data_IF_949928824400
#
_entry.id   IF_949928824400
#
_cell.length_a   1.000
_cell.length_b   1.000
_cell.length_c   1.000
_cell.angle_alpha   90.00
_cell.angle_beta   90.00
_cell.angle_gamma   90.00
#
_symmetry.space_group_name_H-M   'P 1'
#
loop_
_entity.id
_entity.type
_entity.pdbx_description
1 polymer ?
#
# COMPACT_ATOMS: atom_id res chain seq x y z
N UNK A 1 9.40 -25.50 -3.06
CA UNK A 1 8.28 -24.33 -3.51
C UNK A 1 8.72 -23.40 -4.83
N UNK A 2 8.29 -23.99 -6.11
CA UNK A 2 9.47 -23.39 -7.54
C UNK A 2 8.29 -21.85 -7.80
N UNK A 3 9.40 -21.06 -7.45
CA UNK A 3 8.56 -19.35 -8.26
C UNK A 3 8.79 -19.20 -9.65
N UNK A 4 8.05 -18.87 -10.44
CA UNK A 4 7.83 -18.66 -11.74
C UNK A 4 7.79 -17.07 -12.29
N UNK A 5 8.98 -16.38 -13.19
CA UNK A 5 8.51 -15.03 -13.01
C UNK A 5 7.40 -15.15 -14.00
N UNK A 6 6.32 -14.38 -13.58
CA UNK A 6 5.19 -13.62 -14.75
C UNK A 6 5.32 -12.98 -15.91
N UNK A 7 5.72 -11.58 -15.31
CA UNK A 7 6.27 -10.54 -15.86
C UNK A 7 7.59 -9.93 -15.67
N UNK A 8 8.02 -9.04 -16.47
CA UNK A 8 9.00 -7.89 -16.01
C UNK A 8 8.43 -6.42 -16.87
N UNK A 9 9.23 -5.74 -17.02
CA UNK A 9 9.57 -4.32 -17.45
C UNK A 9 10.38 -3.82 -16.54
N UNK A 10 11.34 -2.73 -17.90
CA UNK A 10 12.60 -2.06 -17.62
C UNK A 10 12.02 -0.74 -16.94
N UNK A 11 12.40 -0.19 -15.70
CA UNK A 11 11.81 0.61 -15.13
C UNK A 11 13.06 1.67 -15.81
N UNK A 12 12.29 3.12 -16.47
CA UNK A 12 12.97 3.69 -17.50
C UNK A 12 12.68 4.98 -16.59
N UNK A 13 13.77 6.04 -16.18
CA UNK A 13 13.71 7.51 -15.58
C UNK A 13 13.19 7.98 -16.27
N UNK A 14 12.13 8.98 -16.26
CA UNK A 14 11.52 10.20 -16.76
C UNK A 14 12.99 11.23 -17.59
N UNK A 15 14.18 10.93 -16.84
CA UNK A 15 15.26 11.80 -17.62
C UNK A 15 16.00 11.01 -18.43
N UNK A 16 15.28 9.72 -18.87
CA UNK A 16 15.96 8.94 -19.79
C UNK A 16 14.82 8.68 -21.22
N UNK A 17 13.38 9.03 -20.53
CA UNK A 17 12.25 8.59 -21.30
C UNK A 17 12.11 10.11 -22.29
N UNK A 18 12.43 10.78 -21.56
CA UNK A 18 12.28 12.61 -22.42
C UNK A 18 13.62 13.15 -23.14
N UNK A 19 14.49 11.83 -23.35
CA UNK A 19 15.45 12.37 -24.67
C UNK A 19 14.99 10.69 -25.59
N UNK A 20 14.08 11.20 -26.68
CA UNK A 20 14.29 10.56 -27.86
C UNK A 20 15.40 9.89 -28.24
N UNK A 21 16.26 10.73 -28.44
CA UNK A 21 17.48 10.02 -28.97
C UNK A 21 18.37 9.39 -28.21
N UNK A 22 18.62 9.28 -27.34
CA UNK A 22 19.22 8.52 -26.26
C UNK A 22 18.68 7.38 -25.91
N UNK A 23 17.04 7.40 -26.00
CA UNK A 23 16.42 6.08 -26.01
C UNK A 23 16.13 5.52 -27.57
N UNK A 24 16.32 5.84 -28.80
CA UNK A 24 16.51 5.11 -29.84
C UNK A 24 18.26 4.69 -30.05
N UNK A 25 19.14 5.43 -29.26
CA UNK A 25 20.47 4.52 -29.50
C UNK A 25 20.67 3.72 -28.83
N UNK A 26 19.73 3.75 -27.45
CA UNK A 26 19.82 2.34 -26.14
C UNK A 26 19.10 1.04 -26.75
N UNK A 27 18.01 1.51 -28.40
CA UNK A 27 17.18 0.83 -28.64
C UNK A 27 15.93 0.43 -27.78
N UNK A 28 15.17 1.33 -27.10
CA UNK A 28 14.29 1.38 -26.41
C UNK A 28 12.87 2.01 -27.49
N UNK A 29 11.99 0.82 -27.01
CA UNK A 29 10.88 1.58 -28.20
C UNK A 29 9.73 2.95 -27.69
N UNK A 30 9.56 3.89 -28.93
CA UNK A 30 9.26 4.93 -28.90
C UNK A 30 7.88 5.07 -28.28
N UNK A 31 7.01 3.66 -27.96
CA UNK A 31 5.79 3.41 -27.00
C UNK A 31 6.60 3.25 -25.30
N UNK A 32 7.70 3.42 -25.09
CA UNK A 32 8.00 2.99 -23.73
C UNK A 32 8.21 4.50 -23.30
N UNK A 33 7.14 5.04 -22.40
CA UNK A 33 7.31 5.90 -21.59
C UNK A 33 7.66 6.29 -20.21
N UNK A 34 8.23 7.21 -19.17
CA UNK A 34 8.01 7.21 -18.32
C UNK A 34 6.76 6.08 -17.60
N UNK A 35 7.02 5.50 -16.37
CA UNK A 35 6.17 5.00 -15.49
C UNK A 35 6.61 5.01 -14.30
N UNK A 36 6.15 4.73 -13.23
CA UNK A 36 6.55 4.42 -11.76
C UNK A 36 6.47 3.16 -11.41
N UNK A 37 7.24 2.85 -10.77
CA UNK A 37 7.75 1.30 -10.10
C UNK A 37 5.91 0.75 -10.34
N UNK A 38 5.48 2.06 -9.24
CA UNK A 38 3.46 1.31 -8.96
C UNK A 38 2.70 1.09 -10.02
N UNK A 39 2.86 2.00 -11.07
CA UNK A 39 2.27 2.12 -12.01
C UNK A 39 2.78 0.76 -12.87
N UNK A 40 4.19 0.21 -12.91
CA UNK A 40 4.23 -0.99 -13.68
C UNK A 40 3.53 -1.64 -13.17
N UNK A 41 3.67 -2.31 -11.43
CA UNK A 41 3.26 -3.54 -10.69
C UNK A 41 1.78 -3.46 -11.13
N UNK A 42 0.99 -2.60 -10.94
CA UNK A 42 -0.03 -2.31 -11.31
C UNK A 42 -0.31 -2.92 -12.44
N UNK A 43 -0.32 -2.70 -13.46
CA UNK A 43 0.16 -2.66 -14.87
C UNK A 43 -0.07 -4.54 -14.70
N UNK A 44 1.14 -4.97 -14.80
CA UNK A 44 1.63 -6.54 -14.69
C UNK A 44 0.43 -6.98 -13.95
N UNK A 45 -0.19 -6.90 -12.57
CA UNK A 45 -0.93 -7.50 -11.69
C UNK A 45 -2.19 -7.11 -12.64
N UNK A 46 -2.76 -6.51 -13.29
CA UNK A 46 -3.71 -6.47 -14.04
C UNK A 46 -3.83 -6.95 -14.95
N UNK A 47 -2.92 -6.92 -16.24
CA UNK A 47 -2.40 -8.00 -17.47
C UNK A 47 -2.89 -9.31 -16.51
N UNK A 48 -2.11 -10.20 -15.76
CA UNK A 48 -2.16 -11.36 -14.73
C UNK A 48 -2.96 -12.17 -14.17
N UNK A 49 -4.02 -10.98 -14.06
CA UNK A 49 -5.66 -11.18 -13.75
C UNK A 49 -6.48 -11.13 -14.83
N UNK A 50 -5.91 -10.55 -15.97
CA UNK A 50 -7.25 -10.57 -17.17
C UNK A 50 -6.77 -11.83 -18.01
N UNK A 51 -5.67 -12.28 -17.75
CA UNK A 51 -4.81 -13.62 -18.23
C UNK A 51 -5.45 -14.58 -17.27
N UNK A 52 -6.53 -14.52 -16.20
CA UNK A 52 -6.74 -15.71 -14.94
C UNK A 52 -5.90 -16.48 -14.73
N UNK A 53 -4.59 -16.11 -14.45
CA UNK A 53 -3.42 -16.80 -13.71
C UNK A 53 -4.13 -17.03 -11.96
N UNK A 54 -3.81 -17.98 -11.77
CA UNK A 54 -4.49 -18.33 -10.68
C UNK A 54 -4.32 -17.30 -9.14
N UNK A 55 -5.13 -16.65 -8.86
CA UNK A 55 -5.27 -15.82 -8.28
C UNK A 55 -4.35 -15.95 -6.04
N UNK A 56 -3.39 -15.35 -5.51
CA UNK A 56 -3.01 -15.47 -4.56
C UNK A 56 -2.76 -14.26 -3.63
N UNK A 57 -1.89 -14.16 -2.77
CA UNK A 57 -1.94 -12.82 -2.15
C UNK A 57 -0.87 -12.37 -2.54
N UNK A 58 -1.01 -11.02 -3.17
CA UNK A 58 -0.10 -9.90 -3.26
C UNK A 58 0.81 -9.43 -2.11
N UNK A 59 2.04 -9.44 -2.51
CA UNK A 59 3.41 -9.43 -1.32
C UNK A 59 4.09 -8.22 -2.31
N UNK A 60 3.94 -6.91 -1.12
CA UNK A 60 5.05 -6.45 -1.88
C UNK A 60 5.62 -5.01 -0.41
N UNK A 61 7.06 -4.71 -0.37
CA UNK A 61 7.67 -4.07 0.49
C UNK A 61 7.17 -2.34 0.58
N UNK A 62 7.74 -2.20 1.58
CA UNK A 62 7.23 -0.44 1.81
C UNK A 62 7.16 0.79 0.38
N UNK A 63 8.00 0.57 -0.53
CA UNK A 63 8.09 1.18 -1.88
C UNK A 63 7.03 1.22 -2.58
N UNK A 64 5.93 -0.10 -2.63
CA UNK A 64 4.76 -0.41 -2.94
C UNK A 64 3.44 -0.10 -2.11
N UNK A 65 3.65 -0.18 -0.83
CA UNK A 65 2.71 -0.29 0.12
C UNK A 65 2.35 1.19 0.46
N UNK A 66 3.34 1.96 0.75
CA UNK A 66 3.37 3.36 0.75
C UNK A 66 2.32 4.50 -0.43
N UNK A 67 2.46 3.89 -1.49
CA UNK A 67 1.32 4.31 -2.00
C UNK A 67 -0.22 4.04 -2.33
N UNK A 68 -0.95 4.84 -2.03
CA UNK A 68 -2.34 4.55 -1.71
C UNK A 68 -3.20 4.18 -3.06
N UNK A 69 -2.37 4.32 -4.07
CA UNK A 69 -2.84 4.00 -5.56
C UNK A 69 -2.85 2.93 -5.82
N UNK A 70 -1.59 1.87 -5.71
CA UNK A 70 -1.58 0.36 -5.91
C UNK A 70 -2.64 -0.11 -5.07
N UNK A 71 -2.91 0.64 -3.75
CA UNK A 71 -3.55 -0.89 -2.72
C UNK A 71 -4.97 -0.87 -3.01
N UNK A 72 -5.23 0.75 -3.96
CA UNK A 72 -6.72 1.14 -4.31
C UNK A 72 -6.90 0.29 -5.68
N UNK A 73 -5.83 0.34 -6.05
CA UNK A 73 -6.12 -0.83 -6.97
C UNK A 73 -6.21 -2.51 -7.17
N UNK A 74 -5.43 -2.45 -6.42
CA UNK A 74 -5.68 -4.30 -5.47
C UNK A 74 -6.68 -4.46 -4.50
N UNK A 75 -7.44 -3.54 -4.30
CA UNK A 75 -9.08 -3.28 -3.58
C UNK A 75 -9.73 -3.50 -4.79
N UNK A 76 -9.96 -2.77 -5.41
CA UNK A 76 -10.75 -2.48 -6.69
C UNK A 76 -10.96 -4.38 -7.58
N UNK A 77 -9.43 -4.74 -8.02
CA UNK A 77 -10.05 -6.14 -8.91
C UNK A 77 -9.99 -7.52 -7.46
N UNK A 78 -9.97 -6.98 -6.18
CA UNK A 78 -10.54 -7.85 -5.22
C UNK A 78 -9.58 -8.93 -4.56
N UNK A 79 -8.19 -8.04 -4.71
CA UNK A 79 -7.02 -8.47 -4.65
C UNK A 79 -6.86 -8.62 -2.94
N UNK A 80 -6.42 -10.40 -2.16
CA UNK A 80 -5.58 -9.94 -0.83
C UNK A 80 -4.40 -9.69 -1.36
N UNK A 81 -3.91 -8.82 -0.30
CA UNK A 81 -2.47 -8.02 -0.16
C UNK A 81 -2.30 -8.11 1.04
N UNK A 82 -0.50 -7.78 1.26
CA UNK A 82 -0.02 -7.58 2.00
C UNK A 82 1.18 -6.66 2.27
N UNK A 83 1.37 -5.31 2.06
CA UNK A 83 2.10 -4.63 1.40
C UNK A 83 3.06 -3.93 2.80
N UNK A 84 3.89 -4.04 2.46
CA UNK A 84 4.93 -3.26 3.64
C UNK A 84 4.23 -1.53 3.61
N UNK A 85 4.47 -0.92 4.73
CA UNK A 85 4.42 0.61 4.72
C UNK A 85 5.16 1.25 5.58
N UNK A 86 6.29 2.65 5.44
CA UNK A 86 6.85 2.97 6.25
C UNK A 86 6.53 3.44 7.70
N UNK A 87 7.03 3.49 8.77
CA UNK A 87 6.28 3.72 10.35
C UNK A 87 5.59 4.92 10.11
N UNK A 88 6.13 6.09 9.07
CA UNK A 88 5.54 7.32 9.49
C UNK A 88 4.18 7.60 8.54
N UNK A 89 3.69 6.31 7.53
CA UNK A 89 2.54 6.29 7.11
C UNK A 89 1.03 6.36 8.13
N UNK A 90 0.51 7.16 8.27
CA UNK A 90 -0.66 7.62 8.77
C UNK A 90 -1.94 6.96 9.06
N UNK A 91 -2.71 6.88 10.07
CA UNK A 91 -3.66 6.05 10.13
C UNK A 91 -4.91 6.84 11.10
N UNK A 92 -6.42 6.74 10.89
CA UNK A 92 -7.06 6.67 12.02
C UNK A 92 -7.20 5.57 12.72
N UNK A 93 -7.34 5.49 13.94
CA UNK A 93 -7.27 4.65 15.09
C UNK A 93 -7.77 4.83 16.52
N UNK A 94 -8.72 4.90 17.14
CA UNK A 94 -8.60 4.62 18.58
C UNK A 94 -9.58 6.17 18.49
N UNK A 95 -8.82 6.68 19.39
CA UNK A 95 -9.48 8.23 19.58
C UNK A 95 -8.88 9.00 18.64
N UNK A 96 -8.14 8.95 17.85
CA UNK A 96 -7.75 9.53 16.26
C UNK A 96 -8.85 9.31 14.76
N UNK A 97 -9.98 9.91 15.14
CA UNK A 97 -10.95 9.77 14.17
C UNK A 97 -10.89 10.91 13.48
N UNK A 98 -11.37 10.55 12.37
CA UNK A 98 -11.46 12.43 11.33
C UNK A 98 -12.82 12.92 12.04
N UNK A 99 -12.79 14.57 11.33
CA UNK A 99 -14.01 15.18 12.14
C UNK A 99 -15.63 14.69 11.76
N UNK A 100 -16.24 14.83 12.41
CA UNK A 100 -17.59 14.94 11.89
C UNK A 100 -17.99 15.71 11.04
N UNK A 101 -18.31 15.29 9.41
CA UNK A 101 -18.55 16.29 8.58
C UNK A 101 -19.74 17.01 8.95
N UNK A 102 -20.15 17.84 8.99
CA UNK A 102 -21.49 18.91 9.03
C UNK A 102 -22.36 18.76 8.21
N UNK A 103 -23.44 18.44 7.98
CA UNK A 103 -25.04 17.90 7.44
C UNK A 103 -24.43 18.45 5.84
N UNK A 104 -24.78 17.83 4.88
CA UNK A 104 -24.69 18.58 3.75
C UNK A 104 -25.16 19.36 3.32
N UNK A 105 -24.91 20.58 2.59
CA UNK A 105 -25.44 21.86 1.94
C UNK A 105 -27.05 21.43 1.28
N UNK A 106 -27.88 22.21 0.92
CA UNK A 106 -29.18 21.77 0.33
C UNK A 106 -28.47 22.25 -1.38
N UNK A 107 -27.62 22.71 -1.59
CA UNK A 107 -27.27 23.04 -2.58
C UNK A 107 -25.26 22.97 -2.98
N UNK A 108 -25.33 22.58 -4.16
CA UNK A 108 -23.98 22.49 -4.76
C UNK A 108 -23.00 21.04 -4.42
N UNK A 109 -22.14 20.71 -5.01
CA UNK A 109 -21.42 19.32 -5.17
C UNK A 109 -21.04 18.87 -4.12
N UNK A 110 -21.44 17.78 -3.96
CA UNK A 110 -21.54 16.84 -2.95
C UNK A 110 -20.13 16.53 -2.19
N UNK A 111 -19.96 16.79 -0.69
CA UNK A 111 -18.79 16.57 -0.18
C UNK A 111 -18.43 15.07 -0.04
N UNK A 112 -17.37 14.89 -0.48
CA UNK A 112 -16.72 13.29 -0.63
C UNK A 112 -15.63 13.18 0.26
N UNK A 113 -15.05 14.16 0.15
CA UNK A 113 -13.95 14.23 1.15
C UNK A 113 -13.98 14.08 2.77
N UNK A 114 -12.89 13.48 3.30
CA UNK A 114 -12.86 13.20 4.68
C UNK A 114 -12.57 14.83 5.70
N UNK A 115 -12.96 15.11 6.59
CA UNK A 115 -12.89 16.37 7.25
C UNK A 115 -10.99 16.08 8.19
N UNK A 116 -10.10 16.77 7.54
CA UNK A 116 -8.66 16.56 8.34
C UNK A 116 -8.54 18.04 9.12
N UNK A 117 -8.39 18.19 10.10
CA UNK A 117 -8.46 19.48 11.10
C UNK A 117 -7.46 19.33 11.72
N UNK A 118 -6.98 20.80 12.41
CA UNK A 118 -5.54 20.51 14.19
C UNK A 118 -6.03 19.92 14.85
N UNK A 119 -7.17 20.05 14.94
CA UNK A 119 -8.18 18.87 16.53
C UNK A 119 -8.27 17.70 16.15
N UNK A 120 -8.14 17.03 14.86
CA UNK A 120 -8.75 15.55 14.53
C UNK A 120 -7.09 15.09 13.85
N UNK A 121 -5.92 15.14 14.15
CA UNK A 121 -5.10 14.56 13.14
C UNK A 121 -4.89 12.96 13.32
N UNK A 122 -4.22 12.79 12.14
CA UNK A 122 -4.03 11.03 12.08
C UNK A 122 -3.12 10.54 12.88
N UNK A 123 -2.93 9.56 13.34
CA UNK A 123 -1.66 9.22 13.98
C UNK A 123 -0.82 8.34 13.01
N UNK A 124 0.70 7.91 13.73
CA UNK A 124 1.71 7.84 12.54
C UNK A 124 1.38 6.38 12.94
N UNK A 125 1.95 5.15 12.05
CA UNK A 125 1.91 3.54 12.56
C UNK A 125 2.82 3.76 13.73
N UNK A 126 3.51 4.06 13.69
CA UNK A 126 4.86 4.51 14.85
C UNK A 126 4.44 4.28 15.78
N UNK A 127 3.54 5.73 15.73
CA UNK A 127 2.81 6.34 17.26
C UNK A 127 1.75 5.17 17.93
N UNK A 128 0.87 4.82 16.71
CA UNK A 128 0.48 4.07 16.88
C UNK A 128 1.03 1.94 17.67
N UNK A 129 1.79 1.91 17.53
CA UNK A 129 2.63 0.44 17.31
C UNK A 129 2.90 0.79 19.34
N UNK A 130 3.55 1.94 19.46
CA UNK A 130 4.18 2.21 20.64
C UNK A 130 3.18 2.97 21.66
N UNK A 131 1.36 2.81 21.11
CA UNK A 131 0.53 2.97 22.30
C UNK A 131 -0.09 1.68 22.46
N UNK A 132 0.23 0.70 21.16
CA UNK A 132 0.05 -0.65 21.81
C UNK A 132 0.43 -1.41 23.15
N UNK A 133 -0.89 -1.91 24.18
CA UNK A 133 -0.51 -2.58 25.51
C UNK A 133 0.41 -3.85 24.49
N UNK A 134 1.44 -4.38 25.65
CA UNK A 134 2.68 -5.62 25.45
C UNK A 134 1.57 -6.63 25.56
N UNK A 135 0.19 -6.99 25.79
CA UNK A 135 -0.53 -7.99 25.73
C UNK A 135 -1.41 -8.29 24.46
N UNK A 136 -1.10 -7.20 23.60
CA UNK A 136 -1.37 -7.06 22.25
C UNK A 136 -0.43 -7.46 21.28
N UNK A 137 0.13 -7.70 21.83
CA UNK A 137 1.55 -8.57 20.85
C UNK A 137 1.95 -9.94 20.84
N UNK A 138 1.76 -10.74 20.17
CA UNK A 138 2.01 -12.57 20.22
C UNK A 138 3.30 -12.45 19.32
N UNK A 139 3.65 -13.59 19.99
CA UNK A 139 4.57 -14.40 19.45
C UNK A 139 4.24 -15.41 18.34
N UNK A 140 4.54 -15.56 17.32
CA UNK A 140 4.26 -16.18 16.07
C UNK A 140 5.89 -17.43 15.86
N UNK A 141 5.74 -18.53 15.30
CA UNK A 141 6.39 -19.28 14.69
C UNK A 141 5.61 -19.67 13.52
N UNK A 142 6.83 -19.88 12.19
CA UNK A 142 5.73 -19.96 10.95
C UNK A 142 7.04 -21.14 10.34
N UNK A 143 7.84 -21.47 10.50
CA UNK A 143 8.97 -22.10 9.94
C UNK A 143 10.15 -22.45 10.85
N UNK A 144 11.06 -23.74 10.61
CA UNK A 144 12.42 -23.89 10.72
C UNK A 144 13.19 -23.28 9.52
N UNK A 145 14.29 -22.20 10.30
CA UNK A 145 14.94 -21.95 9.15
C UNK A 145 16.51 -22.29 9.46
N UNK A 146 17.15 -21.95 8.85
CA UNK A 146 18.78 -22.69 8.86
C UNK A 146 19.55 -22.59 10.27
N UNK A 147 19.17 -21.28 10.70
CA UNK A 147 19.48 -21.11 12.20
C UNK A 147 18.51 -21.11 13.11
N UNK A 148 17.60 -21.97 13.20
CA UNK A 148 16.43 -22.40 14.10
C UNK A 148 14.97 -21.79 14.00
N UNK A 149 13.93 -21.87 14.62
CA UNK A 149 12.65 -21.20 14.44
C UNK A 149 12.62 -20.31 14.73
N UNK A 150 12.38 -20.13 12.87
CA UNK A 150 11.81 -18.14 12.34
C UNK A 150 10.61 -17.81 13.52
N UNK A 151 10.45 -16.83 13.81
CA UNK A 151 9.78 -16.56 14.86
C UNK A 151 9.54 -14.84 14.45
N UNK A 152 8.66 -13.85 15.09
CA UNK A 152 8.63 -12.29 15.32
C UNK A 152 7.56 -12.53 16.13
N UNK A 153 7.28 -11.33 16.87
CA UNK A 153 6.20 -10.75 17.27
C UNK A 153 5.11 -9.95 16.96
N UNK A 154 4.04 -9.99 17.10
CA UNK A 154 3.22 -9.29 16.05
C UNK A 154 1.78 -8.59 16.60
N UNK A 155 1.43 -7.30 16.20
CA UNK A 155 -0.10 -6.84 16.81
C UNK A 155 -0.64 -6.78 15.56
N UNK A 156 -1.62 -7.11 15.41
CA UNK A 156 -3.01 -6.71 14.11
C UNK A 156 -4.15 -5.79 14.51
N UNK A 157 -4.54 -4.97 14.34
CA UNK A 157 -5.30 -3.97 14.55
C UNK A 157 -5.98 -3.67 13.35
N UNK A 158 -7.35 -3.59 13.58
CA UNK A 158 -8.40 -2.61 12.34
C UNK A 158 -7.70 -0.93 12.62
N UNK A 159 -7.29 -0.59 11.11
CA UNK A 159 -7.36 1.13 10.56
C UNK A 159 -7.97 1.60 9.82
N UNK A 160 -8.01 2.71 9.70
CA UNK A 160 -8.43 3.17 8.43
C UNK A 160 -7.31 4.27 8.00
N UNK A 161 -6.70 3.97 6.52
CA UNK A 161 -5.70 4.96 6.01
C UNK A 161 -6.18 5.89 6.06
N UNK A 162 -5.07 7.34 6.36
CA UNK A 162 -6.07 8.77 6.10
C UNK A 162 -4.75 9.39 4.98
N UNK A 163 -4.36 8.79 4.02
CA UNK A 163 -4.34 9.44 2.57
C UNK A 163 -5.70 9.69 1.85
N UNK A 164 -4.71 11.30 1.20
CA UNK A 164 -6.03 11.55 0.60
C UNK A 164 -7.08 12.47 0.88
N UNK A 165 -7.46 12.49 2.48
CA UNK A 165 -8.98 12.86 2.91
C UNK A 165 -10.25 12.05 2.03
N UNK A 166 -10.10 10.72 1.78
CA UNK A 166 -10.95 10.11 1.11
C UNK A 166 -11.58 8.72 2.24
N UNK A 167 -12.56 8.98 2.08
CA UNK A 167 -13.30 7.88 3.09
C UNK A 167 -12.87 6.75 2.42
N UNK A 168 -12.40 5.34 3.42
CA UNK A 168 -11.75 4.10 2.94
C UNK A 168 -12.76 3.12 3.95
N UNK A 169 -12.63 1.86 3.46
CA UNK A 169 -12.87 0.83 4.12
C UNK A 169 -11.76 0.56 5.04
N UNK A 170 -11.93 0.10 6.59
CA UNK A 170 -10.44 -0.28 7.47
C UNK A 170 -10.09 -1.07 6.51
N UNK A 171 -8.83 -1.74 7.23
CA UNK A 171 -7.87 -2.00 6.67
C UNK A 171 -7.28 -3.10 7.74
N UNK A 172 -6.25 -4.03 7.54
CA UNK A 172 -5.49 -4.74 8.58
C UNK A 172 -4.41 -3.87 8.62
N UNK A 173 -3.94 -3.78 9.68
CA UNK A 173 -2.58 -3.54 9.76
C UNK A 173 -2.11 -4.21 10.85
N UNK A 174 -0.55 -5.28 10.13
CA UNK A 174 -0.02 -6.06 11.21
C UNK A 174 1.34 -5.39 11.35
N UNK A 175 1.74 -5.15 12.72
CA UNK A 175 3.21 -4.35 13.01
C UNK A 175 3.48 -5.96 13.76
N UNK A 176 5.48 -5.53 13.12
CA UNK A 176 6.08 -6.49 14.06
C UNK A 176 7.08 -5.76 15.07
N UNK A 177 6.78 -6.06 16.60
CA UNK A 177 7.07 -4.86 17.71
C UNK A 177 7.24 -5.82 18.54
N UNK A 178 8.10 -5.03 19.53
CA UNK A 178 10.06 -5.25 19.38
C UNK A 178 10.33 -6.64 19.54
#
# INVERSE_FOLDING_TARGET
>A
ANSLPLAWQLYLPAEWSDDPQRCAEAGVPASVGFMTKNQIAAAQIRAAVAAQVPRGVVLGDAAYGDDCTLRDALSEQGLIYALGVRPLTTVWWGAHQPAIAPPPAATGRPRVRVVRDVAHPPISVRTLAQALPARAYRTVVWRQGAAGKLSGRFARVRVVTAHDNRARAPEWLVIEWP
#
